data_IF_194220886806
#
_entry.id   IF_194220886806
#
_cell.length_a   1.000
_cell.length_b   1.000
_cell.length_c   1.000
_cell.angle_alpha   90.00
_cell.angle_beta   90.00
_cell.angle_gamma   90.00
#
_symmetry.space_group_name_H-M   'P 1'
#
loop_
_entity.id
_entity.type
_entity.pdbx_description
1 polymer ?
#
# COMPACT_ATOMS: atom_id res chain seq x y z
N UNK A 1 6.68 14.06 -35.23
CA UNK A 1 5.13 14.99 -35.18
C UNK A 1 5.73 16.18 -34.24
N UNK A 2 7.10 16.25 -33.17
CA UNK A 2 7.45 17.19 -32.40
C UNK A 2 7.65 18.80 -33.02
N UNK A 3 8.31 18.88 -34.11
CA UNK A 3 8.73 19.88 -34.27
C UNK A 3 7.24 20.36 -35.33
N UNK A 4 6.67 19.93 -35.80
CA UNK A 4 5.09 20.60 -35.99
C UNK A 4 4.23 21.32 -35.73
N UNK A 5 4.22 20.61 -33.83
CA UNK A 5 3.34 20.71 -32.92
C UNK A 5 4.46 22.10 -32.11
N UNK A 6 6.00 22.29 -32.25
CA UNK A 6 6.62 23.77 -31.82
C UNK A 6 6.22 25.02 -33.21
N UNK A 7 6.42 24.48 -34.46
CA UNK A 7 5.76 25.40 -35.11
C UNK A 7 4.19 25.75 -35.77
N UNK A 8 3.58 24.43 -34.86
CA UNK A 8 1.98 25.70 -34.78
C UNK A 8 1.87 26.80 -33.65
N UNK A 9 2.79 26.24 -32.28
CA UNK A 9 2.54 27.52 -31.79
C UNK A 9 3.56 28.69 -32.13
N UNK A 10 4.42 28.77 -33.18
CA UNK A 10 4.71 29.91 -33.62
C UNK A 10 4.34 30.38 -34.93
N UNK A 11 2.63 29.58 -35.33
CA UNK A 11 2.31 30.30 -36.11
C UNK A 11 1.47 31.53 -36.49
N UNK A 12 1.27 32.46 -35.18
CA UNK A 12 1.07 33.99 -35.12
C UNK A 12 1.73 34.43 -35.60
N UNK A 13 3.24 34.45 -35.11
CA UNK A 13 4.68 35.30 -35.24
C UNK A 13 4.76 34.90 -36.88
N UNK A 14 5.10 33.66 -37.66
CA UNK A 14 5.08 33.52 -38.82
C UNK A 14 4.16 33.99 -39.45
N UNK A 15 2.83 34.04 -39.38
CA UNK A 15 1.67 34.81 -40.23
C UNK A 15 2.51 36.04 -40.32
N UNK A 16 2.11 37.06 -39.60
CA UNK A 16 3.00 38.33 -39.19
C UNK A 16 4.14 38.68 -39.73
N UNK A 17 5.36 37.92 -39.80
CA UNK A 17 6.22 37.91 -40.16
C UNK A 17 6.28 37.64 -41.81
N UNK A 18 5.67 37.19 -42.79
CA UNK A 18 5.11 36.97 -43.94
C UNK A 18 5.08 37.98 -44.65
N UNK A 19 3.71 38.71 -43.77
CA UNK A 19 3.15 40.22 -43.81
C UNK A 19 4.34 41.15 -43.92
N UNK A 20 4.97 41.18 -42.90
CA UNK A 20 5.99 42.15 -43.02
C UNK A 20 6.63 41.81 -44.42
N UNK A 21 7.20 40.73 -44.80
CA UNK A 21 7.63 40.20 -46.06
C UNK A 21 7.27 40.97 -47.12
N UNK A 22 6.23 40.53 -47.04
CA UNK A 22 5.13 41.30 -48.42
C UNK A 22 5.16 42.54 -48.25
N UNK A 23 5.23 43.26 -47.23
CA UNK A 23 4.95 44.86 -47.40
C UNK A 23 6.50 45.21 -47.78
N UNK A 24 7.57 44.73 -47.26
CA UNK A 24 8.73 45.18 -47.61
C UNK A 24 9.08 44.79 -49.36
N UNK A 25 8.83 43.99 -49.48
CA UNK A 25 9.05 43.24 -51.12
C UNK A 25 8.12 44.13 -51.87
N UNK A 26 7.06 44.06 -51.77
CA UNK A 26 5.77 45.95 -52.55
C UNK A 26 6.72 46.97 -52.05
N UNK A 27 7.48 47.85 -51.13
CA UNK A 27 8.33 48.97 -51.47
C UNK A 27 9.10 49.10 -52.07
N UNK A 28 10.18 47.75 -51.84
CA UNK A 28 11.32 47.87 -52.58
C UNK A 28 11.14 47.66 -54.72
N UNK A 29 9.64 47.26 -54.70
CA UNK A 29 9.76 47.00 -56.07
C UNK A 29 8.95 48.53 -56.77
N UNK A 30 7.93 49.19 -55.86
CA UNK A 30 7.90 50.30 -55.56
C UNK A 30 8.84 51.54 -56.06
N UNK A 31 10.90 51.56 -55.21
CA UNK A 31 11.20 52.36 -55.53
C UNK A 31 12.18 52.08 -56.81
N UNK A 32 11.24 50.76 -57.31
CA UNK A 32 12.40 50.56 -58.50
C UNK A 32 13.55 49.39 -58.61
N UNK A 33 13.61 48.48 -57.40
CA UNK A 33 14.91 47.93 -57.28
C UNK A 33 14.34 46.50 -58.03
N UNK A 34 15.73 46.26 -58.75
CA UNK A 34 15.95 45.00 -59.50
C UNK A 34 15.38 44.19 -58.35
N UNK A 35 15.28 42.88 -59.23
CA UNK A 35 14.07 41.66 -59.17
C UNK A 35 14.91 40.66 -58.37
N UNK A 36 16.57 40.80 -58.57
CA UNK A 36 17.47 39.82 -58.23
C UNK A 36 17.79 40.43 -56.40
N UNK A 37 17.83 41.33 -56.50
CA UNK A 37 18.15 41.99 -54.90
C UNK A 37 17.30 42.65 -54.42
N UNK A 38 16.05 42.08 -55.05
CA UNK A 38 14.69 42.05 -53.90
C UNK A 38 14.60 40.78 -53.00
N UNK A 39 14.70 39.60 -54.38
CA UNK A 39 14.69 38.01 -53.51
C UNK A 39 16.31 38.06 -52.72
N UNK A 40 17.42 38.76 -52.93
CA UNK A 40 18.39 38.37 -52.18
C UNK A 40 18.28 38.95 -50.56
N UNK A 41 17.41 40.25 -50.66
CA UNK A 41 16.70 40.47 -49.10
C UNK A 41 15.66 39.63 -48.72
N UNK A 42 14.76 39.47 -49.49
CA UNK A 42 13.92 38.77 -48.75
C UNK A 42 14.25 37.16 -48.41
N UNK A 43 15.46 36.40 -49.00
CA UNK A 43 15.93 35.24 -48.72
C UNK A 43 16.85 35.31 -47.58
N UNK A 44 17.64 36.55 -47.11
CA UNK A 44 18.80 37.10 -46.14
C UNK A 44 17.97 37.40 -44.77
N UNK A 45 16.62 37.68 -44.81
CA UNK A 45 15.49 37.98 -44.09
C UNK A 45 14.87 36.81 -43.05
N UNK A 46 14.48 36.09 -44.73
CA UNK A 46 14.39 34.47 -43.75
C UNK A 46 15.12 33.66 -43.31
N UNK A 47 16.37 33.76 -44.17
CA UNK A 47 17.54 32.72 -43.55
C UNK A 47 17.70 33.45 -41.50
N UNK A 48 17.46 34.90 -41.25
CA UNK A 48 17.40 35.49 -39.88
C UNK A 48 16.70 34.89 -39.06
N UNK A 49 15.25 34.33 -39.70
CA UNK A 49 14.54 34.21 -38.53
C UNK A 49 14.21 33.10 -38.43
N UNK A 50 14.52 31.94 -39.41
CA UNK A 50 14.90 30.62 -39.71
C UNK A 50 15.83 30.32 -38.79
N UNK A 51 16.97 30.96 -38.81
CA UNK A 51 18.48 31.01 -37.46
C UNK A 51 17.93 30.86 -36.45
N UNK A 52 16.93 31.91 -35.85
CA UNK A 52 16.17 32.74 -34.88
C UNK A 52 15.30 31.32 -34.11
N UNK A 53 14.38 30.64 -35.22
CA UNK A 53 13.69 29.50 -35.05
C UNK A 53 14.38 28.17 -34.71
N UNK A 54 15.98 27.93 -35.63
CA UNK A 54 16.39 26.53 -35.18
C UNK A 54 17.09 26.95 -33.96
N UNK A 55 17.73 28.39 -33.54
CA UNK A 55 18.46 28.56 -32.07
C UNK A 55 17.19 28.02 -31.06
N UNK A 56 16.16 28.56 -31.02
CA UNK A 56 15.23 28.26 -30.26
C UNK A 56 14.81 26.89 -30.03
N UNK A 57 14.73 25.92 -31.30
CA UNK A 57 14.27 24.74 -31.65
C UNK A 57 15.37 23.58 -30.84
N UNK A 58 16.85 23.73 -31.06
CA UNK A 58 17.85 23.19 -30.68
C UNK A 58 18.22 22.54 -29.19
N UNK A 59 17.79 23.26 -28.52
CA UNK A 59 18.42 23.04 -27.10
C UNK A 59 16.86 22.42 -26.65
N UNK A 60 15.74 22.47 -27.21
CA UNK A 60 14.60 22.09 -26.48
C UNK A 60 13.78 20.79 -26.89
N UNK A 61 14.83 20.49 -27.84
CA UNK A 61 14.47 18.80 -28.70
C UNK A 61 14.78 17.71 -28.23
N UNK A 62 15.54 17.86 -26.91
CA UNK A 62 16.42 17.01 -25.91
C UNK A 62 14.99 16.76 -25.24
N UNK A 63 14.11 17.86 -24.09
CA UNK A 63 13.22 17.69 -23.46
C UNK A 63 11.77 17.07 -24.26
N UNK A 64 11.33 17.57 -25.24
CA UNK A 64 10.27 17.38 -25.63
C UNK A 64 10.10 15.75 -25.59
N UNK A 65 11.30 15.42 -26.75
CA UNK A 65 11.68 14.08 -26.79
C UNK A 65 11.31 12.91 -25.53
N UNK A 66 11.62 13.67 -24.16
CA UNK A 66 11.40 12.62 -22.98
C UNK A 66 10.61 13.08 -22.57
N UNK A 67 9.90 14.39 -22.46
CA UNK A 67 8.14 14.24 -22.03
C UNK A 67 7.33 13.37 -22.79
N UNK A 68 7.26 13.29 -24.01
CA UNK A 68 6.57 12.27 -25.10
C UNK A 68 6.46 10.91 -24.94
N UNK A 69 8.05 10.35 -23.80
CA UNK A 69 8.14 8.91 -23.60
C UNK A 69 7.18 8.84 -22.02
N UNK A 70 6.89 10.09 -21.44
CA UNK A 70 6.55 9.81 -20.05
C UNK A 70 4.75 9.90 -20.12
N UNK A 71 4.45 10.54 -20.98
CA UNK A 71 3.17 10.11 -21.63
C UNK A 71 2.24 8.98 -21.85
N UNK A 72 3.61 8.02 -21.93
CA UNK A 72 2.97 6.54 -22.84
C UNK A 72 3.64 5.73 -21.81
N UNK A 73 3.91 5.62 -20.44
CA UNK A 73 4.65 4.90 -19.76
C UNK A 73 3.41 4.68 -18.21
N UNK A 74 3.35 3.58 -17.69
CA UNK A 74 2.55 3.38 -16.95
C UNK A 74 2.37 3.67 -15.43
N UNK A 75 1.51 3.90 -14.85
CA UNK A 75 1.31 4.62 -13.89
C UNK A 75 2.36 3.65 -12.50
N UNK A 76 3.72 3.59 -12.49
CA UNK A 76 4.49 2.74 -11.97
C UNK A 76 6.05 2.43 -11.86
N UNK A 77 5.66 2.93 -13.65
CA UNK A 77 7.16 3.01 -14.12
C UNK A 77 7.91 4.48 -14.65
N UNK A 78 7.34 5.45 -14.02
CA UNK A 78 7.90 6.75 -13.77
C UNK A 78 9.39 7.02 -13.08
N UNK A 79 10.31 7.97 -13.86
CA UNK A 79 11.10 7.84 -13.35
C UNK A 79 10.42 9.36 -12.51
N UNK A 80 11.75 8.94 -11.06
CA UNK A 80 10.79 10.20 -10.43
C UNK A 80 10.77 11.49 -10.91
N UNK A 81 9.74 12.05 -10.40
CA UNK A 81 9.16 13.66 -11.03
C UNK A 81 10.29 14.89 -11.01
N UNK A 82 11.53 14.41 -9.46
CA UNK A 82 12.20 14.91 -9.48
C UNK A 82 13.80 15.04 -10.97
N UNK A 83 14.09 13.64 -11.59
CA UNK A 83 14.30 13.80 -12.95
C UNK A 83 13.94 14.46 -14.15
N UNK A 84 12.52 15.15 -13.92
CA UNK A 84 12.31 15.66 -15.18
C UNK A 84 12.04 17.54 -14.93
N UNK A 85 11.73 17.43 -13.48
CA UNK A 85 12.13 19.08 -13.26
C UNK A 85 13.11 19.15 -13.10
N UNK A 86 13.95 18.72 -12.71
CA UNK A 86 15.68 19.53 -13.11
C UNK A 86 16.45 19.64 -14.39
N UNK A 87 15.26 19.24 -15.31
CA UNK A 87 15.72 19.40 -16.61
C UNK A 87 14.65 20.20 -17.93
N UNK A 88 13.80 21.25 -16.98
CA UNK A 88 13.36 22.24 -18.05
C UNK A 88 14.11 22.80 -18.57
N UNK A 89 14.30 23.03 -19.96
CA UNK A 89 15.04 23.80 -20.82
C UNK A 89 14.70 24.84 -20.45
N UNK A 90 15.59 25.70 -19.63
CA UNK A 90 15.21 27.02 -19.64
C UNK A 90 14.77 27.96 -20.82
N UNK A 91 13.82 28.01 -20.66
CA UNK A 91 13.03 28.53 -22.19
C UNK A 91 13.98 29.95 -21.98
N UNK A 92 14.28 30.38 -22.85
CA UNK A 92 15.21 31.91 -22.71
C UNK A 92 14.59 33.40 -22.73
N UNK A 93 13.55 32.64 -22.32
CA UNK A 93 12.28 34.27 -21.79
C UNK A 93 12.22 34.53 -20.61
N UNK A 94 11.98 35.40 -20.08
CA UNK A 94 11.65 35.70 -18.45
C UNK A 94 10.85 35.08 -18.12
N UNK A 95 9.97 34.51 -18.82
CA UNK A 95 8.81 33.48 -17.96
C UNK A 95 9.20 32.46 -17.88
N UNK A 96 10.43 31.60 -18.16
CA UNK A 96 10.81 30.55 -17.72
C UNK A 96 10.91 30.27 -16.41
N UNK A 97 12.04 31.33 -16.11
CA UNK A 97 12.67 31.12 -14.84
C UNK A 97 11.07 31.42 -13.47
N UNK A 98 10.04 31.69 -13.67
CA UNK A 98 8.92 32.17 -12.86
C UNK A 98 8.18 30.86 -12.79
N UNK A 99 8.37 29.86 -14.12
CA UNK A 99 7.48 28.63 -14.19
C UNK A 99 8.37 27.83 -13.79
N UNK A 100 9.47 27.63 -13.62
CA UNK A 100 10.53 26.90 -13.05
C UNK A 100 10.71 27.15 -11.46
N UNK A 101 10.53 28.19 -11.02
CA UNK A 101 10.30 28.88 -9.74
C UNK A 101 9.11 28.38 -9.08
N UNK A 102 8.41 28.66 -9.88
CA UNK A 102 7.00 27.88 -9.86
C UNK A 102 6.51 26.51 -9.65
N UNK A 103 7.34 25.60 -10.26
CA UNK A 103 7.10 24.38 -10.37
C UNK A 103 7.96 24.04 -8.98
N UNK A 104 9.24 24.45 -8.74
CA UNK A 104 10.21 24.15 -7.83
C UNK A 104 9.10 24.40 -5.71
N UNK A 105 8.66 25.73 -6.79
CA UNK A 105 7.73 25.50 -5.33
C UNK A 105 6.76 24.52 -4.70
N UNK A 106 5.77 24.47 -6.00
CA UNK A 106 4.89 23.46 -5.80
C UNK A 106 5.61 22.34 -5.37
N UNK A 107 6.49 21.31 -5.52
CA UNK A 107 6.87 20.80 -5.45
C UNK A 107 7.63 20.53 -3.88
N UNK A 108 8.29 21.65 -3.69
CA UNK A 108 8.58 21.94 -2.33
C UNK A 108 7.52 21.53 -1.42
N UNK A 109 6.65 22.41 -1.53
CA UNK A 109 5.33 22.39 -1.16
C UNK A 109 4.53 21.12 -0.93
N UNK A 110 4.73 19.89 -2.15
CA UNK A 110 3.61 18.85 -2.01
C UNK A 110 4.68 17.86 -0.82
N UNK A 111 6.42 18.46 -0.90
CA UNK A 111 7.01 17.81 -0.23
C UNK A 111 6.84 17.93 1.39
N UNK A 112 6.50 19.10 1.89
CA UNK A 112 6.58 19.93 2.60
C UNK A 112 4.82 18.62 3.26
N UNK A 113 4.07 18.98 2.96
CA UNK A 113 2.70 18.49 2.90
C UNK A 113 3.02 16.79 3.21
N UNK A 114 3.69 15.99 2.33
CA UNK A 114 4.02 14.86 2.76
C UNK A 114 4.54 14.73 3.57
N UNK A 115 5.85 15.12 3.89
CA UNK A 115 6.40 15.10 5.09
C UNK A 115 5.64 15.61 6.69
N UNK A 116 4.79 16.71 6.68
CA UNK A 116 3.92 16.84 7.73
C UNK A 116 3.02 15.82 7.63
N UNK A 117 2.45 15.05 7.07
CA UNK A 117 1.29 13.65 7.26
C UNK A 117 2.00 12.45 7.78
N UNK A 118 3.32 12.69 7.11
CA UNK A 118 4.39 11.33 7.71
C UNK A 118 4.92 11.41 9.64
N UNK A 119 4.70 13.04 9.73
CA UNK A 119 5.27 13.40 11.17
C UNK A 119 3.91 12.83 11.99
N UNK A 120 2.88 13.70 11.53
CA UNK A 120 1.72 13.43 12.48
C UNK A 120 0.99 12.04 12.75
N UNK A 121 1.45 11.49 11.60
CA UNK A 121 1.25 9.44 11.35
C UNK A 121 2.50 9.32 12.95
N UNK A 122 3.75 9.45 12.35
CA UNK A 122 4.48 9.44 13.35
C UNK A 122 4.29 9.66 14.85
N UNK A 123 3.99 10.85 15.25
CA UNK A 123 3.35 11.27 16.70
C UNK A 123 2.54 10.81 16.97
N UNK A 124 1.44 10.37 16.07
CA UNK A 124 0.53 9.68 16.20
C UNK A 124 0.87 7.81 17.10
N UNK A 125 1.53 7.14 16.28
CA UNK A 125 1.81 5.67 17.14
C UNK A 125 2.87 6.09 17.98
N UNK A 126 3.74 7.05 18.44
CA UNK A 126 4.31 6.98 19.54
C UNK A 126 3.36 7.39 20.65
N UNK A 127 2.74 8.05 20.59
CA UNK A 127 1.61 8.39 21.32
C UNK A 127 0.78 7.04 21.91
N UNK A 128 0.18 6.39 20.79
CA UNK A 128 -0.13 4.78 20.95
C UNK A 128 0.27 4.02 21.59
N UNK A 129 1.96 3.97 21.24
CA UNK A 129 2.51 3.05 21.82
C UNK A 129 2.96 3.43 23.65
N UNK A 130 3.43 4.76 23.69
CA UNK A 130 3.14 4.79 25.20
C UNK A 130 2.15 5.10 25.86
N UNK A 131 1.01 5.07 25.56
CA UNK A 131 -0.29 4.71 25.59
C UNK A 131 -0.60 3.29 26.42
N UNK A 132 -0.06 2.39 25.32
CA UNK A 132 -0.20 0.78 25.46
C UNK A 132 0.93 0.71 26.59
N UNK A 133 1.68 0.83 26.78
CA UNK A 133 2.85 0.50 27.98
C UNK A 133 2.10 1.34 29.15
N UNK A 134 1.54 2.39 29.29
CA UNK A 134 0.82 3.02 30.59
C UNK A 134 -0.68 1.75 30.80
N UNK A 135 -1.28 1.53 30.07
CA UNK A 135 -2.30 1.05 30.11
C UNK A 135 -1.83 -0.31 30.28
N UNK A 136 -0.99 -1.31 30.19
CA UNK A 136 -0.91 -2.42 30.32
C UNK A 136 -0.33 -2.46 31.89
N UNK A 137 0.24 -1.25 32.59
CA UNK A 137 0.77 -1.55 33.86
C UNK A 137 -0.36 -1.66 34.28
N UNK A 138 -0.89 -0.83 35.16
CA UNK A 138 -2.45 -1.29 35.66
C UNK A 138 -3.36 -2.24 35.62
N UNK A 139 -3.23 -2.60 34.19
CA UNK A 139 -3.81 -3.77 33.97
C UNK A 139 -3.52 -5.13 34.05
N UNK A 140 -2.16 -5.26 34.33
CA UNK A 140 -1.24 -6.44 35.06
C UNK A 140 -1.12 -6.14 36.21
N UNK A 141 -1.31 -5.29 36.77
CA UNK A 141 -1.78 -5.62 38.33
C UNK A 141 -2.97 -5.52 38.55
N UNK A 142 -3.45 -5.26 37.90
CA UNK A 142 -5.23 -5.85 38.69
C UNK A 142 -5.48 -7.43 38.21
N UNK A 143 -4.80 -7.83 37.28
CA UNK A 143 -4.61 -9.42 36.86
C UNK A 143 -3.88 -10.28 37.93
N UNK A 144 -2.70 -9.84 38.39
CA UNK A 144 -2.29 -10.07 39.99
C UNK A 144 -3.04 -9.87 40.73
N UNK A 145 -3.75 -9.28 41.26
CA UNK A 145 -4.87 -9.13 42.13
C UNK A 145 -5.98 -10.15 42.24
N UNK A 146 -6.81 -10.26 40.72
CA UNK A 146 -7.67 -10.78 40.79
C UNK A 146 -6.70 -12.54 41.07
N UNK A 147 -5.65 -12.65 40.08
CA UNK A 147 -4.86 -14.36 40.54
C UNK A 147 -4.71 -14.52 42.26
N UNK A 148 -4.41 -13.10 42.90
CA UNK A 148 -4.14 -13.04 44.44
C UNK A 148 -5.03 -13.48 45.36
N UNK A 149 -6.74 -13.45 44.57
CA UNK A 149 -8.04 -13.44 45.69
C UNK A 149 -9.22 -14.32 44.62
N UNK A 150 -8.69 -15.33 45.12
CA UNK A 150 -9.12 -16.47 43.83
C UNK A 150 -10.89 -16.64 44.19
N UNK A 151 -12.25 -16.44 43.80
CA UNK A 151 -13.70 -16.30 44.33
C UNK A 151 -13.94 -15.93 43.20
N UNK A 152 -16.08 -16.04 43.31
CA UNK A 152 -16.85 -16.51 42.12
C UNK A 152 -16.84 -14.99 41.31
N UNK A 153 -16.13 -14.07 41.66
CA UNK A 153 -15.94 -12.47 41.38
C UNK A 153 -14.91 -12.44 40.39
N UNK A 154 -13.63 -12.99 41.33
CA UNK A 154 -12.22 -12.94 39.90
C UNK A 154 -12.72 -13.71 39.27
N UNK A 155 -13.07 -14.64 38.78
CA UNK A 155 -13.16 -15.61 37.94
C UNK A 155 -13.84 -15.01 36.73
N UNK A 156 -14.86 -13.88 37.47
CA UNK A 156 -15.92 -13.22 35.80
C UNK A 156 -14.83 -11.84 35.52
N UNK A 157 -14.42 -11.36 36.36
CA UNK A 157 -13.20 -10.55 36.25
C UNK A 157 -11.77 -10.46 35.50
N UNK A 158 -11.47 -11.82 35.27
CA UNK A 158 -10.28 -12.48 34.86
C UNK A 158 -10.16 -12.31 33.12
N UNK A 159 -11.39 -12.85 32.58
CA UNK A 159 -11.21 -12.78 31.23
C UNK A 159 -11.46 -11.64 30.69
N UNK A 160 -12.32 -10.68 31.36
CA UNK A 160 -12.56 -9.26 31.14
C UNK A 160 -10.91 -8.25 30.81
N UNK A 161 -10.47 -8.57 31.99
CA UNK A 161 -8.86 -7.68 32.02
C UNK A 161 -7.83 -8.55 30.85
N UNK A 162 -8.13 -10.00 30.18
CA UNK A 162 -7.21 -10.60 29.30
C UNK A 162 -7.96 -9.70 28.07
N UNK A 163 -9.28 -9.39 27.70
CA UNK A 163 -9.95 -8.88 26.94
C UNK A 163 -9.74 -7.27 26.44
N UNK A 164 -9.33 -6.61 27.60
CA UNK A 164 -8.71 -5.55 27.93
C UNK A 164 -7.37 -5.54 27.31
N UNK A 165 -6.52 -6.12 27.78
CA UNK A 165 -5.60 -6.69 27.13
C UNK A 165 -5.39 -7.11 25.39
N UNK A 166 -6.29 -7.71 25.18
CA UNK A 166 -6.23 -8.15 23.84
C UNK A 166 -6.79 -6.69 22.85
N UNK A 167 -7.58 -5.85 23.50
CA UNK A 167 -8.02 -4.66 22.51
C UNK A 167 -6.57 -3.77 23.06
N UNK A 168 -5.67 -3.62 23.89
CA UNK A 168 -4.83 -2.82 23.88
C UNK A 168 -3.58 -3.33 22.93
N UNK A 169 -3.26 -4.59 22.92
CA UNK A 169 -2.69 -4.90 21.95
C UNK A 169 -2.81 -4.87 20.47
N UNK A 170 -4.77 -5.23 20.20
CA UNK A 170 -5.35 -5.03 18.41
C UNK A 170 -5.01 -3.31 18.16
N UNK A 171 -5.27 -2.21 19.19
CA UNK A 171 -4.39 -1.00 19.15
C UNK A 171 -3.29 -0.43 19.13
N UNK A 172 -2.37 -1.37 19.34
CA UNK A 172 -0.74 -1.40 19.38
C UNK A 172 -0.40 -1.53 18.01
N UNK A 173 -0.97 -2.62 17.60
CA UNK A 173 -0.71 -3.52 16.02
C UNK A 173 -1.55 -2.92 15.36
N UNK A 174 -2.61 -2.26 15.06
CA UNK A 174 -3.15 -1.16 14.54
C UNK A 174 -2.50 0.59 14.07
N UNK A 175 -1.58 0.59 15.56
CA UNK A 175 -1.07 1.83 15.18
C UNK A 175 0.68 1.79 14.50
N UNK A 176 1.01 0.49 14.45
CA UNK A 176 2.39 0.03 14.00
C UNK A 176 2.03 -0.52 12.55
N UNK A 177 0.67 -1.29 12.24
CA UNK A 177 0.37 -1.16 10.96
C UNK A 177 0.71 0.09 9.79
N UNK A 178 0.70 1.53 9.72
CA UNK A 178 0.66 2.54 8.96
C UNK A 178 2.13 2.40 8.70
N UNK A 179 2.95 2.04 9.01
CA UNK A 179 4.69 1.86 8.57
C UNK A 179 5.53 1.27 8.85
N UNK A 180 4.98 -0.28 8.52
CA UNK A 180 6.09 -1.57 8.63
C UNK A 180 7.23 -1.56 7.51
N UNK A 181 7.90 -0.42 7.15
CA UNK A 181 8.76 -1.25 6.13
C UNK A 181 10.29 -0.98 6.64
N UNK A 182 10.35 -0.98 7.98
CA UNK A 182 11.59 -0.77 8.70
C UNK A 182 11.59 -2.07 9.92
N UNK A 183 10.76 -2.50 10.60
CA UNK A 183 10.85 -3.06 11.76
C UNK A 183 10.85 -4.89 12.08
N UNK A 184 10.66 -5.70 10.60
CA UNK A 184 10.22 -6.96 10.68
C UNK A 184 11.62 -7.54 11.03
N UNK A 185 11.48 -8.59 12.04
CA UNK A 185 12.85 -9.66 11.96
C UNK A 185 12.41 -10.87 11.41
N UNK A 186 12.43 -10.82 10.43
CA UNK A 186 12.17 -12.34 9.37
C UNK A 186 13.23 -13.09 9.99
N UNK A 187 12.94 -14.56 10.33
CA UNK A 187 13.97 -15.76 10.92
C UNK A 187 13.19 -16.91 10.46
N UNK A 188 14.25 -17.66 10.49
CA UNK A 188 13.87 -19.12 9.69
C UNK A 188 12.91 -19.76 11.18
N UNK A 189 11.65 -20.43 10.84
CA UNK A 189 10.80 -20.85 11.96
C UNK A 189 9.97 -22.41 11.12
N UNK A 190 9.48 -23.15 12.21
CA UNK A 190 8.37 -24.31 11.18
C UNK A 190 6.97 -23.66 11.47
N UNK A 191 6.25 -23.79 10.58
CA UNK A 191 4.89 -23.85 10.93
C UNK A 191 4.37 -24.42 11.98
N UNK A 192 4.78 -25.31 12.97
CA UNK A 192 4.07 -26.37 13.69
C UNK A 192 4.88 -25.40 15.18
N UNK A 193 5.70 -24.93 15.30
CA UNK A 193 6.16 -23.71 15.84
C UNK A 193 5.42 -22.60 16.16
N UNK A 194 5.26 -22.29 15.55
CA UNK A 194 4.41 -20.87 15.29
C UNK A 194 3.00 -21.09 15.58
N UNK A 195 2.34 -22.31 15.10
CA UNK A 195 0.68 -22.64 15.29
C UNK A 195 0.66 -23.04 16.70
N UNK A 196 2.02 -23.80 17.19
CA UNK A 196 1.54 -24.57 18.67
C UNK A 196 1.78 -23.47 19.92
N UNK A 197 2.68 -22.62 19.42
CA UNK A 197 2.68 -21.12 20.56
C UNK A 197 1.57 -20.79 20.61
N UNK A 198 0.69 -20.57 19.09
CA UNK A 198 -0.62 -19.61 19.29
C UNK A 198 -1.48 -20.33 20.22
N UNK A 199 -1.51 -21.79 19.55
CA UNK A 199 -2.70 -22.68 20.50
C UNK A 199 -2.68 -22.82 21.75
N UNK A 200 -1.27 -22.89 22.62
CA UNK A 200 -0.61 -22.63 23.67
C UNK A 200 -1.48 -21.00 24.89
N UNK A 201 -1.30 -20.54 23.74
CA UNK A 201 -1.09 -18.96 24.21
C UNK A 201 -2.98 -18.83 24.09
N UNK A 202 -3.79 -19.30 23.54
CA UNK A 202 -5.26 -19.83 23.20
C UNK A 202 -5.84 -20.63 24.22
N UNK A 203 -4.90 -21.31 25.13
CA UNK A 203 -5.63 -22.56 25.17
C UNK A 203 -6.83 -22.76 26.00
N UNK A 204 -7.34 -21.70 26.83
CA UNK A 204 -8.11 -21.40 27.81
C UNK A 204 -9.63 -21.32 27.29
N UNK A 205 -9.29 -20.37 26.05
CA UNK A 205 -10.04 -19.91 24.66
C UNK A 205 -10.74 -20.80 24.22
N UNK A 206 -10.19 -22.11 23.89
CA UNK A 206 -10.02 -23.52 22.88
C UNK A 206 -11.09 -24.10 23.69
N UNK A 207 -10.35 -24.21 25.23
CA UNK A 207 -11.49 -24.65 25.81
C UNK A 207 -12.25 -24.78 26.41
N UNK A 208 -12.55 -23.19 26.91
CA UNK A 208 -13.97 -22.98 26.84
C UNK A 208 -15.15 -22.99 25.57
N UNK A 209 -14.72 -22.34 24.72
CA UNK A 209 -15.26 -22.52 23.29
C UNK A 209 -15.38 -24.06 23.05
N UNK A 210 -15.06 -25.39 23.82
CA UNK A 210 -15.57 -26.78 23.70
C UNK A 210 -14.68 -26.98 22.29
N UNK A 211 -13.50 -26.71 21.15
CA UNK A 211 -13.16 -26.66 20.44
C UNK A 211 -11.95 -28.04 20.22
N UNK A 212 -12.39 -28.76 19.62
CA UNK A 212 -10.91 -29.80 19.45
C UNK A 212 -9.84 -29.05 17.99
N UNK A 213 -8.54 -29.36 18.68
CA UNK A 213 -7.85 -28.93 17.85
C UNK A 213 -7.37 -30.03 16.51
N UNK A 214 -6.90 -30.27 15.61
CA UNK A 214 -6.16 -30.96 14.86
C UNK A 214 -4.82 -30.10 13.89
N UNK A 215 -3.37 -30.97 14.11
CA UNK A 215 -2.35 -30.30 13.57
C UNK A 215 -1.87 -32.10 12.39
N UNK A 216 -1.52 -31.13 10.50
CA UNK A 216 -1.34 -32.00 9.67
C UNK A 216 -0.07 -31.01 9.28
N UNK A 217 0.94 -31.66 8.66
CA UNK A 217 1.82 -31.45 7.58
C UNK A 217 2.98 -30.14 8.02
N UNK A 218 2.98 -29.81 9.63
CA UNK A 218 3.47 -28.68 10.14
C UNK A 218 4.93 -28.91 10.37
N UNK A 219 5.62 -29.36 9.88
CA UNK A 219 6.92 -29.41 9.94
C UNK A 219 7.54 -28.99 8.59
N UNK A 220 7.25 -28.23 8.13
CA UNK A 220 7.93 -27.14 6.78
C UNK A 220 7.90 -26.06 7.48
N UNK A 221 9.19 -25.07 6.68
CA UNK A 221 10.12 -24.37 7.40
C UNK A 221 9.54 -23.07 6.68
N UNK A 222 9.60 -21.80 7.54
CA UNK A 222 9.03 -20.74 7.26
C UNK A 222 9.93 -19.47 7.47
N UNK A 223 9.97 -18.28 6.12
CA UNK A 223 10.95 -17.21 6.75
C UNK A 223 9.79 -16.39 6.80
N UNK A 224 9.64 -15.67 7.90
CA UNK A 224 8.54 -14.73 8.85
C UNK A 224 9.17 -14.14 9.69
N UNK A 225 8.19 -13.19 10.29
CA UNK A 225 8.47 -12.82 11.65
C UNK A 225 7.61 -13.39 12.47
N UNK A 226 7.91 -14.01 13.35
CA UNK A 226 7.04 -15.15 13.95
C UNK A 226 6.04 -13.96 15.28
N UNK A 227 6.42 -12.71 15.51
CA UNK A 227 5.25 -12.28 16.16
C UNK A 227 4.26 -11.77 15.56
N UNK A 228 4.49 -11.28 14.28
CA UNK A 228 3.70 -11.14 13.28
C UNK A 228 2.58 -12.23 12.79
N UNK A 229 3.26 -13.28 12.51
CA UNK A 229 2.78 -14.25 11.61
C UNK A 229 2.07 -14.69 13.41
N UNK A 230 2.69 -14.75 14.72
CA UNK A 230 1.47 -15.23 15.61
C UNK A 230 0.16 -14.47 15.91
N UNK A 231 0.54 -13.25 16.23
CA UNK A 231 -0.97 -12.52 15.98
C UNK A 231 -1.55 -12.43 14.55
N UNK A 232 -1.11 -12.94 13.75
CA UNK A 232 -2.31 -13.70 12.20
C UNK A 232 -3.07 -14.48 12.51
N UNK A 233 -2.31 -15.35 12.47
CA UNK A 233 -2.39 -16.93 13.20
C UNK A 233 -3.55 -16.84 14.59
N UNK A 234 -2.74 -16.38 15.45
CA UNK A 234 -4.04 -15.65 16.66
C UNK A 234 -4.84 -15.16 16.29
N UNK A 235 -5.10 -13.84 15.53
CA UNK A 235 -6.80 -13.69 15.13
C UNK A 235 -8.06 -14.44 14.30
N UNK A 236 -7.18 -15.23 13.58
CA UNK A 236 -7.55 -16.78 13.26
C UNK A 236 -8.46 -17.65 13.87
N UNK A 237 -7.54 -18.01 15.14
CA UNK A 237 -8.15 -18.38 15.77
C UNK A 237 -9.02 -17.85 16.62
N UNK A 238 -9.26 -16.78 16.66
CA UNK A 238 -10.26 -16.37 17.79
C UNK A 238 -11.38 -15.93 16.94
N UNK A 239 -11.38 -15.61 15.76
CA UNK A 239 -12.32 -15.93 14.97
C UNK A 239 -13.18 -17.20 14.99
N UNK A 240 -12.12 -18.22 14.38
CA UNK A 240 -13.07 -19.38 14.41
C UNK A 240 -13.61 -19.63 16.19
N UNK A 241 -12.87 -19.54 17.35
CA UNK A 241 -13.82 -20.02 18.70
C UNK A 241 -15.00 -19.47 18.76
N UNK A 242 -15.01 -17.88 17.98
CA UNK A 242 -16.37 -17.12 18.24
C UNK A 242 -16.74 -16.37 17.22
N UNK A 243 -17.17 -17.24 16.08
CA UNK A 243 -18.10 -17.85 14.94
C UNK A 243 -18.06 -19.30 14.97
N UNK A 244 -17.47 -20.56 16.02
CA UNK A 244 -18.04 -21.77 16.16
C UNK A 244 -19.93 -21.86 16.49
N UNK A 245 -20.27 -22.61 15.77
CA UNK A 245 -21.58 -23.31 15.92
C UNK A 245 -22.04 -23.40 16.90
N UNK A 246 -23.29 -24.53 16.91
CA UNK A 246 -23.97 -25.71 17.76
C UNK A 246 -23.75 -26.87 17.47
N UNK A 247 -22.40 -26.76 16.58
CA UNK A 247 -22.04 -28.30 15.94
C UNK A 247 -21.87 -29.39 16.95
N UNK A 248 -22.24 -30.40 16.83
CA UNK A 248 -21.94 -32.10 17.51
C UNK A 248 -20.37 -32.00 17.48
N UNK A 249 -19.28 -32.03 16.68
CA UNK A 249 -18.42 -31.79 17.04
C UNK A 249 -16.94 -30.62 16.60
N UNK A 250 -17.12 -29.10 17.08
CA UNK A 250 -16.31 -28.43 16.76
C UNK A 250 -14.71 -29.09 16.55
N UNK A 251 -14.82 -28.19 15.73
CA UNK A 251 -13.04 -28.51 14.85
C UNK A 251 -12.21 -27.45 14.44
N UNK A 252 -10.94 -26.86 14.81
CA UNK A 252 -10.28 -25.90 14.36
C UNK A 252 -9.12 -27.29 13.71
N UNK A 253 -8.63 -26.99 12.59
CA UNK A 253 -7.40 -27.76 11.93
C UNK A 253 -6.45 -26.69 11.32
N UNK A 254 -5.60 -27.55 11.67
CA UNK A 254 -4.28 -26.58 10.84
C UNK A 254 -3.19 -27.33 9.88
N UNK A 255 -3.36 -27.31 8.26
CA UNK A 255 -2.72 -27.88 7.55
C UNK A 255 -1.18 -27.07 7.17
N UNK A 256 -0.37 -27.89 6.59
CA UNK A 256 0.82 -27.39 6.39
C UNK A 256 1.19 -28.03 4.91
N UNK A 257 1.04 -27.33 3.89
CA UNK A 257 1.61 -27.89 2.32
C UNK A 257 2.34 -26.97 1.81
N UNK A 258 3.55 -27.85 1.18
CA UNK A 258 4.53 -27.65 0.10
C UNK A 258 3.87 -26.67 -0.77
N UNK A 259 4.07 -26.07 -1.85
CA UNK A 259 3.64 -25.18 -3.22
C UNK A 259 4.26 -25.53 -4.04
N UNK A 260 4.83 -26.61 -4.91
CA UNK A 260 6.08 -27.04 -5.56
C UNK A 260 5.62 -25.72 -6.69
N UNK A 261 5.92 -24.85 -6.90
CA UNK A 261 5.96 -24.09 -8.41
C UNK A 261 6.52 -24.48 -9.58
N UNK A 262 6.00 -24.76 -10.55
CA UNK A 262 6.65 -24.95 -11.94
C UNK A 262 7.39 -23.95 -12.53
N UNK A 263 8.61 -23.58 -11.79
CA UNK A 263 9.36 -22.40 -12.54
C UNK A 263 9.68 -21.53 -11.65
N UNK A 264 9.13 -21.39 -10.05
CA UNK A 264 8.86 -20.51 -9.24
C UNK A 264 9.79 -20.42 -8.20
N UNK A 265 10.29 -19.83 -7.31
CA UNK A 265 10.69 -20.29 -6.02
C UNK A 265 9.52 -21.34 -4.83
N UNK A 266 10.25 -22.42 -4.50
CA UNK A 266 9.04 -23.37 -3.40
C UNK A 266 8.02 -22.21 -2.42
N UNK A 267 7.22 -22.36 -2.35
CA UNK A 267 6.12 -21.80 -1.30
C UNK A 267 5.27 -22.47 0.12
N UNK A 268 5.43 -22.47 0.54
CA UNK A 268 4.53 -22.98 1.93
C UNK A 268 3.43 -22.27 2.27
N UNK A 269 2.11 -23.16 2.34
CA UNK A 269 0.82 -22.65 2.62
C UNK A 269 0.64 -23.70 4.04
N UNK A 270 0.10 -22.46 4.97
CA UNK A 270 -0.70 -22.77 6.12
C UNK A 270 -2.57 -22.70 5.46
N UNK A 271 -2.90 -23.62 6.21
CA UNK A 271 -4.07 -23.80 6.14
C UNK A 271 -4.74 -23.46 7.74
N UNK A 272 -5.91 -22.61 8.07
CA UNK A 272 -6.35 -22.46 8.97
C UNK A 272 -7.86 -22.61 8.86
N UNK A 273 -8.11 -23.74 9.23
CA UNK A 273 -9.84 -24.35 9.01
C UNK A 273 -10.29 -24.56 9.96
N UNK A 274 -12.15 -24.05 10.17
CA UNK A 274 -12.71 -24.17 10.90
C UNK A 274 -14.02 -25.04 10.62
N UNK A 275 -14.84 -25.43 11.02
CA UNK A 275 -16.19 -26.09 10.72
C UNK A 275 -17.27 -25.30 11.62
N UNK A 276 -17.21 -23.84 11.88
CA UNK A 276 -18.19 -22.59 12.35
C UNK A 276 -19.38 -22.45 11.43
N UNK A 277 -20.48 -21.62 11.80
CA UNK A 277 -21.34 -21.13 10.94
C UNK A 277 -20.61 -20.81 9.62
N UNK A 278 -19.65 -20.93 9.15
CA UNK A 278 -19.07 -19.85 8.00
C UNK A 278 -18.97 -18.63 7.46
N UNK A 279 -19.35 -18.25 6.54
CA UNK A 279 -19.41 -16.59 5.98
C UNK A 279 -20.10 -16.60 4.59
N UNK A 280 -21.47 -15.73 4.71
CA UNK A 280 -22.28 -15.55 3.72
C UNK A 280 -21.48 -15.45 2.69
N UNK A 281 -21.88 -16.14 0.97
CA UNK A 281 -20.83 -15.56 -0.09
C UNK A 281 -21.30 -13.93 -0.35
N UNK A 282 -21.78 -13.65 -0.11
CA UNK A 282 -22.34 -11.72 0.17
C UNK A 282 -21.49 -11.18 0.37
N UNK A 283 -20.96 -11.90 1.56
CA UNK A 283 -19.58 -10.91 2.76
C UNK A 283 -18.37 -11.72 2.68
N UNK A 284 -18.17 -12.42 1.79
CA UNK A 284 -17.13 -13.22 1.22
C UNK A 284 -15.88 -11.88 0.88
N UNK A 285 -16.29 -11.19 -0.10
CA UNK A 285 -15.56 -10.23 -0.57
C UNK A 285 -15.09 -8.93 0.24
N UNK A 286 -15.63 -9.04 1.40
CA UNK A 286 -16.09 -7.54 2.42
C UNK A 286 -15.01 -7.77 3.88
N UNK A 287 -15.15 -9.30 4.28
CA UNK A 287 -14.50 -9.84 5.11
C UNK A 287 -12.86 -9.38 5.64
N UNK A 288 -12.46 -8.42 4.86
CA UNK A 288 -11.02 -7.60 4.57
C UNK A 288 -11.36 -6.71 4.92
N UNK A 289 -12.63 -5.65 4.68
CA UNK A 289 -13.03 -4.49 4.95
C UNK A 289 -12.62 -4.04 6.08
N UNK A 290 -12.19 -2.94 6.19
CA UNK A 290 -11.87 -2.32 7.58
C UNK A 290 -12.82 -1.56 8.45
N UNK A 291 -13.65 -2.15 9.54
CA UNK A 291 -15.07 -1.72 10.23
C UNK A 291 -16.17 -3.23 10.14
N UNK A 292 -15.93 -4.20 9.22
CA UNK A 292 -16.81 -5.14 8.80
C UNK A 292 -17.39 -5.90 9.53
N UNK A 293 -18.31 -5.85 9.54
CA UNK A 293 -18.86 -6.90 10.60
C UNK A 293 -19.90 -7.59 9.70
N UNK A 294 -20.18 -9.08 9.36
CA UNK A 294 -21.01 -10.06 8.15
C UNK A 294 -22.57 -10.17 9.24
N UNK A 295 -23.38 -10.28 8.76
CA UNK A 295 -24.41 -10.65 9.14
C UNK A 295 -24.62 -11.89 10.02
N UNK A 296 -23.88 -12.88 10.56
CA UNK A 296 -23.23 -13.71 11.06
C UNK A 296 -23.14 -13.49 12.22
N UNK A 297 -22.61 -12.22 12.36
CA UNK A 297 -22.22 -11.21 13.55
C UNK A 297 -22.47 -9.83 14.06
N UNK A 298 -23.64 -9.43 13.18
CA UNK A 298 -24.72 -8.81 14.09
C UNK A 298 -25.94 -9.65 14.08
N UNK A 299 -26.40 -10.93 14.13
CA UNK A 299 -27.25 -11.70 14.65
C UNK A 299 -26.89 -12.49 15.69
N UNK A 300 -25.73 -13.03 15.92
CA UNK A 300 -24.92 -13.04 17.20
C UNK A 300 -24.82 -11.81 17.93
N UNK A 301 -26.02 -11.61 18.64
CA UNK A 301 -26.26 -10.08 18.95
C UNK A 301 -25.23 -9.83 20.80
N UNK A 302 -24.21 -11.13 20.61
CA UNK A 302 -23.19 -11.15 21.88
C UNK A 302 -22.06 -10.33 21.46
N UNK A 303 -21.87 -10.40 20.29
CA UNK A 303 -20.15 -10.35 19.71
C UNK A 303 -19.87 -8.89 19.42
N UNK A 304 -19.00 -8.42 20.44
CA UNK A 304 -18.60 -7.42 20.26
C UNK A 304 -17.24 -6.68 18.83
N UNK A 305 -17.69 -7.41 17.70
CA UNK A 305 -16.56 -7.37 16.55
C UNK A 305 -16.68 -6.12 16.16
N UNK A 306 -15.59 -5.57 16.95
CA UNK A 306 -14.76 -4.38 16.04
C UNK A 306 -14.63 -4.34 14.81
N UNK A 307 -14.72 -5.31 13.94
CA UNK A 307 -14.57 -5.75 12.47
C UNK A 307 -12.88 -5.36 11.93
N UNK A 308 -11.85 -5.08 12.74
CA UNK A 308 -10.54 -4.65 12.42
C UNK A 308 -9.63 -5.72 12.33
N UNK A 309 -9.92 -6.65 12.89
CA UNK A 309 -9.00 -8.18 12.91
C UNK A 309 -8.65 -8.88 11.55
N UNK A 310 -10.08 -8.96 10.76
CA UNK A 310 -9.23 -9.34 9.58
C UNK A 310 -8.90 -8.35 8.53
N UNK A 311 -8.73 -7.27 8.72
CA UNK A 311 -8.66 -6.14 8.16
C UNK A 311 -7.19 -6.13 8.55
N UNK A 312 -6.94 -6.14 9.94
CA UNK A 312 -5.60 -5.98 9.83
C UNK A 312 -4.34 -7.58 9.29
N UNK A 313 -5.08 -8.50 9.53
CA UNK A 313 -4.63 -9.92 8.84
C UNK A 313 -3.95 -9.86 7.75
N UNK A 314 -5.28 -9.21 6.83
CA UNK A 314 -5.15 -8.74 5.38
C UNK A 314 -3.37 -7.57 5.09
N UNK A 315 -3.79 -6.54 6.07
CA UNK A 315 -2.84 -5.62 5.72
C UNK A 315 -1.42 -6.28 6.32
N UNK A 316 -1.12 -6.52 6.99
CA UNK A 316 0.40 -7.67 7.68
C UNK A 316 0.40 -8.15 6.84
N UNK A 317 -0.11 -9.36 6.13
CA UNK A 317 -0.02 -10.79 5.06
C UNK A 317 0.80 -9.58 4.16
N UNK A 318 -0.14 -8.45 3.18
CA UNK A 318 0.44 -7.89 2.57
C UNK A 318 1.89 -7.35 2.73
N UNK A 319 1.90 -6.82 3.87
CA UNK A 319 3.89 -5.92 3.79
C UNK A 319 4.64 -7.20 4.29
N UNK A 320 4.51 -7.94 4.41
CA UNK A 320 5.40 -9.14 4.89
C UNK A 320 5.26 -10.52 3.43
N UNK A 321 4.96 -9.89 2.50
CA UNK A 321 4.72 -10.59 1.63
C UNK A 321 3.93 -12.07 1.50
N UNK A 322 3.35 -12.07 2.22
CA UNK A 322 2.39 -13.31 2.41
C UNK A 322 1.47 -13.20 1.58
N UNK A 323 0.57 -14.24 0.78
CA UNK A 323 -0.85 -14.56 -0.05
C UNK A 323 -1.66 -14.46 1.26
N UNK A 324 -2.77 -14.18 1.49
CA UNK A 324 -3.63 -14.46 2.35
C UNK A 324 -5.45 -14.65 1.09
N UNK A 325 -5.96 -16.03 1.57
CA UNK A 325 -7.50 -15.54 0.68
C UNK A 325 -8.00 -16.38 1.96
N UNK A 326 -9.28 -16.74 1.81
CA UNK A 326 -10.71 -16.92 2.66
C UNK A 326 -11.20 -17.73 1.76
N UNK A 327 -11.96 -19.00 2.34
CA UNK A 327 -13.14 -19.87 1.51
C UNK A 327 -14.35 -20.18 2.46
N UNK A 328 -14.90 -20.22 2.32
CA UNK A 328 -16.52 -20.38 3.01
C UNK A 328 -17.33 -20.73 1.99
N UNK A 329 -18.01 -22.13 2.02
CA UNK A 329 -19.23 -22.24 1.07
C UNK A 329 -21.01 -21.85 1.93
N UNK A 330 -20.15 -20.81 3.02
CA UNK A 330 -21.91 -20.84 3.81
C UNK A 330 -22.29 -20.90 5.21
N UNK A 331 -22.04 -22.50 5.11
CA UNK A 331 -22.77 -23.46 6.07
C UNK A 331 -21.71 -24.46 6.54
N UNK A 332 -20.96 -25.19 6.21
CA UNK A 332 -19.72 -25.92 6.47
C UNK A 332 -18.38 -24.92 7.06
N UNK A 333 -18.49 -24.07 7.24
CA UNK A 333 -17.42 -23.38 8.15
C UNK A 333 -16.46 -22.97 7.15
N UNK A 334 -15.13 -22.24 7.73
CA UNK A 334 -14.23 -21.16 6.82
C UNK A 334 -12.97 -21.42 6.93
N UNK A 335 -12.12 -21.60 5.83
CA UNK A 335 -11.09 -22.25 5.56
C UNK A 335 -10.03 -20.84 5.16
N UNK A 336 -9.04 -20.40 6.24
CA UNK A 336 -8.15 -19.03 5.67
C UNK A 336 -6.63 -20.32 5.44
N UNK A 337 -6.05 -19.04 3.88
CA UNK A 337 -4.99 -19.71 2.81
C UNK A 337 -3.45 -18.64 3.69
N UNK A 338 -2.44 -18.74 4.42
CA UNK A 338 -1.82 -18.13 4.28
C UNK A 338 -0.58 -17.99 3.56
N UNK A 339 -0.10 -18.36 2.41
CA UNK A 339 1.06 -18.60 1.74
C UNK A 339 1.96 -17.92 1.66
N UNK A 340 2.88 -18.16 2.20
CA UNK A 340 4.66 -18.00 2.81
C UNK A 340 5.85 -18.03 1.51
N UNK A 341 6.11 -16.94 1.07
CA UNK A 341 7.37 -16.91 -0.06
C UNK A 341 8.46 -18.02 0.33
N UNK A 342 9.00 -18.91 0.10
CA UNK A 342 10.42 -18.89 0.43
C UNK A 342 11.62 -18.42 -0.26
N UNK A 343 12.17 -17.41 0.47
CA UNK A 343 13.17 -16.66 0.52
C UNK A 343 14.49 -18.12 0.09
N UNK A 344 14.49 -18.17 -1.25
CA UNK A 344 15.88 -18.88 -1.76
C UNK A 344 17.27 -18.21 -0.32
N UNK A 345 18.12 -19.12 0.25
CA UNK A 345 19.15 -18.88 0.30
C UNK A 345 20.08 -18.66 -1.01
N UNK A 346 20.74 -17.15 -0.85
CA UNK A 346 21.79 -16.59 -2.03
C UNK A 346 22.84 -17.35 -1.51
#
# INVERSE_FOLDING_TARGET
MEFLRFLRSKLPGLALYGVALFVVAGLLRLVGTPRDMVYLVLVTLAAVEAGRLAMEYLPSAGFWRRVSLIGRAHPGDTPNALDLACDLPSLRSGRAALVDDAVDALLAQADADAAAVRADSAEYRAFIERWSHEVKTPVAAASLIVQANPGPVSGRIAPELQRIEDYVDQALFFARSYTVDRDYVVRETTLGELVRDVVRARATLIQESGVSVSFDGLDQPVYCDPKWCGFIVGQLVDNACKYMGAEESPCLSFTGRRLAAGGSAERVELTVADNGVGIAPQDLPRVWDKGFVGSNGRDLARSNSTGIGLFLVRDLCRKMGVEASVFSDGESGTEFHLVFPMVQRG
#
